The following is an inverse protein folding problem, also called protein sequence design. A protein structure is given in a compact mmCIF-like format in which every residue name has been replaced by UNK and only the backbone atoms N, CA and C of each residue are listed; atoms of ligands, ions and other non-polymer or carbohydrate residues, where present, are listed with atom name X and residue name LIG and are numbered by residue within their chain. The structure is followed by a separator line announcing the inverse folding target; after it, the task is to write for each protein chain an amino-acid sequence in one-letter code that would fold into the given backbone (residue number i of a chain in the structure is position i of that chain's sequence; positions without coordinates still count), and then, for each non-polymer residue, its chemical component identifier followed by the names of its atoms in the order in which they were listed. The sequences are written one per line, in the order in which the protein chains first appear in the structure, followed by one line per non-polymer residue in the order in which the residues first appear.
data_IF_244400041017
#
_entry.id   IF_244400041017
#
_cell.length_a   1.000
_cell.length_b   1.000
_cell.length_c   1.000
_cell.angle_alpha   90.00
_cell.angle_beta   90.00
_cell.angle_gamma   90.00
#
_symmetry.space_group_name_H-M   'P 1'
#
loop_
_entity.id
_entity.type
_entity.pdbx_description
1 polymer ?
#
# COMPACT_ATOMS: atom_id res chain seq x y z
N UNK A 1 15.39 -23.17 11.01
CA UNK A 1 15.90 -21.67 10.70
C UNK A 1 15.29 -20.94 9.70
N UNK A 2 15.57 -21.29 8.21
CA UNK A 2 14.65 -19.90 7.22
C UNK A 2 13.01 -19.48 7.43
N UNK A 3 12.06 -20.76 7.71
CA UNK A 3 10.98 -20.74 7.96
C UNK A 3 10.54 -19.51 9.20
N UNK A 4 11.15 -19.38 10.04
CA UNK A 4 10.80 -18.36 11.00
C UNK A 4 11.46 -16.98 10.91
N UNK A 5 12.71 -16.74 9.79
CA UNK A 5 12.90 -15.99 9.71
C UNK A 5 12.19 -14.76 8.63
N UNK A 6 11.57 -15.52 7.90
CA UNK A 6 10.40 -15.49 6.76
C UNK A 6 9.46 -14.59 7.54
N UNK A 7 9.01 -14.70 8.82
CA UNK A 7 7.81 -13.47 9.50
C UNK A 7 8.17 -12.61 9.98
N UNK A 8 9.24 -12.27 10.23
CA UNK A 8 9.30 -10.68 10.17
C UNK A 8 9.83 -9.93 8.72
N UNK A 9 10.11 -10.72 7.84
CA UNK A 9 10.67 -10.19 6.39
C UNK A 9 9.31 -9.74 5.75
N UNK A 10 8.11 -10.70 5.95
CA UNK A 10 7.00 -10.24 5.48
C UNK A 10 6.51 -8.85 5.77
N UNK A 11 6.51 -8.90 7.56
CA UNK A 11 5.98 -7.68 8.32
C UNK A 11 6.65 -6.27 7.04
N UNK A 12 8.01 -6.53 7.39
CA UNK A 12 8.64 -5.45 6.64
C UNK A 12 8.65 -4.74 5.36
N UNK A 13 8.17 -5.70 4.08
CA UNK A 13 7.85 -5.70 3.03
C UNK A 13 6.47 -5.14 2.98
N UNK A 14 5.35 -5.30 3.81
CA UNK A 14 3.85 -4.83 4.18
C UNK A 14 4.35 -3.59 4.32
N UNK A 15 4.74 -3.07 5.44
CA UNK A 15 5.45 -2.06 5.83
C UNK A 15 6.00 -1.24 4.91
N UNK A 16 7.15 -1.63 3.96
CA UNK A 16 7.74 -0.67 2.75
C UNK A 16 6.83 -0.41 1.77
N UNK A 17 5.94 -1.30 1.41
CA UNK A 17 4.91 -1.63 0.87
C UNK A 17 3.79 -0.15 1.30
N UNK A 18 3.43 0.10 2.03
CA UNK A 18 2.70 0.98 2.59
C UNK A 18 3.16 2.58 2.20
N UNK A 19 4.65 2.22 2.92
CA UNK A 19 5.47 3.54 2.79
C UNK A 19 5.73 4.16 1.01
N UNK A 20 5.86 3.33 0.18
CA UNK A 20 6.25 2.99 -1.12
C UNK A 20 4.41 3.80 -1.46
N UNK A 21 3.51 3.49 -0.85
CA UNK A 21 2.37 3.74 -1.79
C UNK A 21 1.91 5.59 -1.43
N UNK A 22 2.27 5.78 0.53
CA UNK A 22 2.44 7.27 0.66
C UNK A 22 3.30 8.25 0.08
N UNK A 23 4.23 7.49 -0.27
CA UNK A 23 5.66 8.38 -0.95
C UNK A 23 5.33 8.86 -2.39
N UNK A 24 4.49 8.08 -3.55
CA UNK A 24 4.37 8.18 -4.85
C UNK A 24 3.35 9.66 -5.13
N UNK A 25 2.78 10.12 -4.49
CA UNK A 25 2.22 11.53 -5.23
C UNK A 25 3.08 12.10 -4.87
N UNK A 26 4.34 12.40 -3.89
CA UNK A 26 4.78 13.18 -3.54
C UNK A 26 6.19 12.93 -4.70
N UNK A 27 6.42 12.10 -5.24
CA UNK A 27 7.64 11.88 -6.34
C UNK A 27 6.87 11.76 -7.51
N UNK A 28 5.47 11.75 -7.67
CA UNK A 28 4.99 12.13 -9.36
C UNK A 28 5.14 13.08 -9.59
N UNK A 29 4.60 14.06 -8.59
CA UNK A 29 4.46 15.67 -8.66
C UNK A 29 5.71 16.13 -8.64
N UNK A 30 6.53 15.82 -8.28
CA UNK A 30 8.39 16.88 -7.73
C UNK A 30 8.68 16.14 -9.19
N UNK A 31 8.75 15.00 -10.09
CA UNK A 31 9.50 14.51 -11.00
C UNK A 31 8.55 14.65 -12.13
N UNK A 32 6.86 15.55 -12.30
CA UNK A 32 6.44 15.51 -12.80
C UNK A 32 5.79 13.70 -13.84
N UNK A 33 5.47 13.32 -13.31
CA UNK A 33 5.21 11.70 -13.23
C UNK A 33 3.48 11.54 -14.42
N UNK A 34 2.84 10.59 -15.04
CA UNK A 34 1.71 10.87 -15.03
C UNK A 34 1.54 9.53 -14.21
N UNK A 35 0.30 9.79 -13.05
CA UNK A 35 0.01 8.94 -12.15
C UNK A 35 -1.08 9.64 -11.40
N UNK A 36 -1.84 8.36 -10.26
CA UNK A 36 -2.89 8.44 -9.99
C UNK A 36 -2.55 9.26 -8.58
N UNK A 37 -1.64 9.64 -8.14
CA UNK A 37 -0.87 10.35 -7.17
C UNK A 37 -0.75 11.86 -7.46
N UNK A 38 -0.23 12.11 -8.56
CA UNK A 38 0.21 13.38 -9.07
C UNK A 38 -1.40 13.95 -9.69
N UNK A 39 -2.79 13.19 -9.96
CA UNK A 39 -3.94 13.80 -10.25
C UNK A 39 -4.68 13.91 -8.97
N UNK A 40 -4.30 12.70 -7.81
CA UNK A 40 -4.95 13.37 -6.78
C UNK A 40 -4.82 14.41 -5.83
N UNK A 41 -3.08 14.88 -6.23
CA UNK A 41 -2.66 16.17 -5.68
C UNK A 41 -3.14 17.66 -6.58
N UNK A 42 -3.44 17.31 -7.97
CA UNK A 42 -4.44 18.08 -8.59
C UNK A 42 -5.51 18.43 -8.76
N UNK A 43 -6.56 17.04 -8.10
CA UNK A 43 -7.67 16.97 -7.47
C UNK A 43 -7.73 18.20 -5.93
N UNK A 44 -6.83 17.54 -5.53
CA UNK A 44 -6.99 18.69 -4.14
C UNK A 44 -6.84 20.00 -4.23
N UNK A 45 -5.93 20.52 -5.29
CA UNK A 45 -5.79 22.00 -5.70
C UNK A 45 -6.98 22.36 -6.51
N UNK A 46 -7.99 21.76 -7.10
CA UNK A 46 -8.85 22.21 -7.95
C UNK A 46 -10.36 21.56 -7.00
N UNK A 47 -10.23 21.66 -5.61
CA UNK A 47 -11.21 21.01 -4.65
C UNK A 47 -12.33 20.44 -5.25
N UNK A 48 -11.57 19.29 -5.92
CA UNK A 48 -12.48 18.31 -6.30
C UNK A 48 -12.74 17.18 -6.07
N UNK A 49 -13.50 17.52 -5.08
CA UNK A 49 -13.96 16.03 -3.63
C UNK A 49 -14.40 15.21 -4.25
N UNK A 50 -14.82 14.82 -5.23
CA UNK A 50 -15.45 13.57 -5.94
C UNK A 50 -14.36 12.50 -6.50
N UNK A 51 -13.31 13.09 -6.76
CA UNK A 51 -12.10 12.73 -7.10
C UNK A 51 -11.19 12.10 -6.44
N UNK A 52 -11.37 13.05 -5.48
CA UNK A 52 -10.15 12.95 -4.29
C UNK A 52 -10.63 11.96 -3.16
N UNK A 53 -12.14 11.41 -3.10
CA UNK A 53 -12.48 10.53 -2.05
C UNK A 53 -12.34 9.00 -2.78
N UNK A 54 -12.83 9.46 -4.16
CA UNK A 54 -12.89 8.14 -5.54
C UNK A 54 -10.99 7.79 -5.08
N UNK A 55 -10.03 8.26 -5.76
CA UNK A 55 -8.38 8.15 -5.36
C UNK A 55 -8.33 7.80 -3.91
N UNK A 56 -8.67 8.24 -2.93
CA UNK A 56 -8.54 7.53 -1.57
C UNK A 56 -8.94 6.18 -1.17
N UNK A 57 -10.47 5.63 -2.06
CA UNK A 57 -10.77 4.66 -1.55
C UNK A 57 -10.07 3.98 -2.21
N UNK A 58 -9.53 3.89 -3.82
CA UNK A 58 -8.87 2.63 -4.28
C UNK A 58 -7.21 2.42 -4.24
N UNK A 59 -6.44 3.69 -3.72
CA UNK A 59 -5.59 3.58 -2.18
C UNK A 59 -6.00 2.32 -1.19
N UNK A 60 -7.46 2.62 -0.77
CA UNK A 60 -7.13 1.81 0.55
C UNK A 60 -7.49 0.81 0.39
N UNK A 61 -8.56 0.33 -0.98
CA UNK A 61 -8.49 -1.31 -1.54
C UNK A 61 -7.03 -1.80 -1.75
N UNK A 62 -6.16 -1.01 -2.67
CA UNK A 62 -4.67 -1.97 -2.41
C UNK A 62 -4.03 -2.13 -1.17
N UNK A 63 -4.35 -1.13 -0.37
CA UNK A 63 -3.40 -1.28 0.71
C UNK A 63 -4.46 -2.62 1.62
N UNK A 64 -5.85 -2.39 2.06
CA UNK A 64 -6.29 -3.70 2.37
C UNK A 64 -5.79 -4.81 1.46
N UNK A 65 -5.91 -5.09 0.34
CA UNK A 65 -5.56 -5.97 -0.58
C UNK A 65 -4.37 -6.41 -0.04
N UNK A 66 -3.10 -5.64 -0.11
CA UNK A 66 -1.37 -5.95 -0.03
C UNK A 66 -1.70 -6.98 2.05
N UNK A 67 -2.79 -6.03 2.66
CA UNK A 67 -2.46 -6.66 4.18
C UNK A 67 -2.91 -7.84 3.81
N UNK A 68 -3.67 -7.95 3.40
CA UNK A 68 -4.81 -9.22 3.43
C UNK A 68 -3.71 -10.51 2.31
N UNK A 69 -2.81 -10.26 1.42
CA UNK A 69 -2.04 -11.09 1.00
C UNK A 69 -1.30 -11.43 1.97
N UNK A 70 -0.33 -10.20 2.56
CA UNK A 70 0.80 -10.42 3.73
C UNK A 70 0.00 -11.64 4.79
N UNK A 71 -1.17 -11.34 5.20
CA UNK A 71 -2.11 -12.12 6.31
C UNK A 71 -1.80 -13.73 5.11
N UNK A 72 -2.14 -13.80 4.41
CA UNK A 72 -2.06 -15.61 3.44
C UNK A 72 -0.96 -15.65 3.20
N UNK A 73 0.33 -14.81 3.18
CA UNK A 73 1.23 -15.60 3.27
C UNK A 73 1.92 -15.90 4.72
N UNK A 74 1.52 -15.14 6.51
CA UNK A 74 1.53 -15.71 7.26
C UNK A 74 0.75 -17.06 7.38
N UNK A 75 -0.67 -17.15 7.01
CA UNK A 75 -0.65 -18.74 7.28
C UNK A 75 -0.39 -19.41 6.74
N UNK A 76 0.39 -19.80 5.70
CA UNK A 76 1.05 -20.74 4.25
C UNK A 76 2.44 -20.83 4.75
N UNK A 77 2.95 -19.73 5.40
CA UNK A 77 4.84 -19.85 6.02
C UNK A 77 4.67 -20.77 7.25
N UNK A 78 3.99 -19.69 8.30
CA UNK A 78 3.91 -20.78 9.80
C UNK A 78 2.45 -21.71 10.10
N UNK A 79 1.94 -22.62 9.72
CA UNK A 79 1.10 -23.47 9.82
C UNK A 79 1.30 -23.64 11.38
N UNK A 80 1.89 -23.25 12.43
CA UNK A 80 1.43 -23.14 13.57
C UNK A 80 1.04 -22.09 14.37
N UNK A 81 0.78 -21.33 13.21
CA UNK A 81 -0.62 -20.31 13.67
C UNK A 81 -2.41 -20.51 13.60
N UNK A 82 -2.53 -22.18 13.61
CA UNK A 82 -3.62 -22.52 13.86
C UNK A 82 -3.83 -23.46 15.07
N UNK A 83 -3.27 -22.83 16.50
CA UNK A 83 -4.20 -23.15 17.81
C UNK A 83 -4.06 -21.93 18.36
#
# INVERSE_FOLDING_TARGET
ALKNALVPIVTVLGLQFGGLLGGTPITETVFALPGMGSYAIQSIQNLDFPVIVAITFIYALIYVTANLVVDILYAVIDPRVRY
#
